data_IF_850189170382
#
_entry.id   IF_850189170382
#
_cell.length_a   1.000
_cell.length_b   1.000
_cell.length_c   1.000
_cell.angle_alpha   90.00
_cell.angle_beta   90.00
_cell.angle_gamma   90.00
#
_symmetry.space_group_name_H-M   'P 1'
#
loop_
_entity.id
_entity.type
_entity.pdbx_description
1 polymer ?
#
# COMPACT_ATOMS: atom_id res chain seq x y z
N UNK A 1 -12.04 -10.93 -6.59
CA UNK A 1 -11.50 -10.74 -7.18
C UNK A 1 -12.19 -11.36 -8.61
N UNK A 2 -13.14 -10.61 -9.37
CA UNK A 2 -13.79 -11.61 -10.49
C UNK A 2 -13.42 -10.50 -12.00
N UNK A 3 -12.96 -9.34 -11.77
CA UNK A 3 -13.01 -8.78 -12.97
C UNK A 3 -11.50 -8.80 -13.57
N UNK A 4 -11.22 -9.05 -14.76
CA UNK A 4 -10.49 -8.98 -15.85
C UNK A 4 -9.58 -7.70 -16.36
N UNK A 5 -8.57 -7.16 -16.70
CA UNK A 5 -8.13 -6.22 -17.04
C UNK A 5 -7.81 -4.60 -16.68
N UNK A 6 -7.28 -4.86 -15.19
CA UNK A 6 -6.53 -4.28 -14.44
C UNK A 6 -5.21 -4.20 -14.66
N UNK A 7 -4.59 -3.03 -14.69
CA UNK A 7 -2.84 -3.10 -14.32
C UNK A 7 -2.25 -2.06 -13.12
N UNK A 8 -1.27 -2.98 -12.60
CA UNK A 8 -1.00 -2.67 -11.22
C UNK A 8 0.49 -2.01 -11.58
N UNK A 9 0.53 -0.63 -10.99
CA UNK A 9 1.82 -0.31 -10.91
C UNK A 9 2.45 0.07 -9.31
N UNK A 10 3.82 0.69 -9.78
CA UNK A 10 4.26 0.43 -8.47
C UNK A 10 5.03 2.34 -8.68
N UNK A 11 4.70 3.12 -8.10
CA UNK A 11 5.42 4.92 -8.19
C UNK A 11 5.31 5.30 -9.18
N UNK A 12 4.07 5.23 -10.06
CA UNK A 12 3.78 5.97 -11.13
C UNK A 12 3.08 7.12 -10.90
N UNK A 13 2.04 6.92 -10.00
CA UNK A 13 0.81 8.58 -9.49
C UNK A 13 0.89 8.46 -8.14
N UNK A 14 2.37 8.39 -7.50
CA UNK A 14 2.37 8.70 -5.83
C UNK A 14 1.09 9.93 -5.85
N UNK A 15 1.45 11.36 -6.04
CA UNK A 15 0.83 12.11 -5.96
C UNK A 15 -0.74 11.95 -6.06
N UNK A 16 -1.42 11.19 -7.09
CA UNK A 16 -2.80 10.83 -7.36
C UNK A 16 -3.37 10.15 -6.63
N UNK A 17 -2.87 8.87 -5.67
CA UNK A 17 -2.78 8.03 -5.36
C UNK A 17 -3.02 8.64 -3.83
N UNK A 18 -2.13 9.49 -3.53
CA UNK A 18 -2.61 10.47 -1.79
C UNK A 18 -3.86 11.68 -2.05
N UNK A 19 -3.79 11.99 -3.15
CA UNK A 19 -5.29 12.98 -3.38
C UNK A 19 -6.76 12.63 -3.65
N UNK A 20 -6.08 10.90 -4.52
CA UNK A 20 -7.26 10.21 -4.19
C UNK A 20 -7.78 9.33 -3.17
N UNK A 21 -6.92 9.02 -1.85
CA UNK A 21 -7.28 8.97 -0.30
C UNK A 21 -7.72 10.04 0.46
N UNK A 22 -7.55 11.36 0.10
CA UNK A 22 -8.08 12.35 0.19
C UNK A 22 -8.97 12.84 0.39
N UNK A 23 -9.75 12.34 -0.83
CA UNK A 23 -11.16 12.28 -0.86
C UNK A 23 -12.41 12.16 -0.18
N UNK A 24 -13.46 12.84 0.29
CA UNK A 24 -14.26 12.38 0.90
C UNK A 24 -15.10 11.01 0.75
N UNK A 25 -15.55 9.80 1.76
CA UNK A 25 -15.67 8.67 2.05
C UNK A 25 -16.96 8.44 2.69
N UNK A 26 -17.37 7.51 1.70
CA UNK A 26 -19.04 7.35 2.24
C UNK A 26 -19.62 7.37 3.31
N UNK A 27 -18.58 7.13 4.59
CA UNK A 27 -19.04 7.16 6.09
C UNK A 27 -18.32 8.59 6.60
N UNK A 28 -17.45 9.27 6.27
CA UNK A 28 -16.79 10.45 6.29
C UNK A 28 -16.67 11.33 5.27
N UNK A 29 -17.35 12.68 5.66
CA UNK A 29 -16.86 13.96 4.65
C UNK A 29 -15.42 14.92 4.59
N UNK A 30 -14.88 14.56 5.40
CA UNK A 30 -13.40 14.63 5.47
C UNK A 30 -12.42 13.43 5.67
N UNK A 31 -11.30 13.65 6.00
CA UNK A 31 -10.10 12.84 5.85
C UNK A 31 -9.21 14.04 6.46
N UNK A 32 -8.23 13.13 7.60
CA UNK A 32 -6.78 13.51 8.01
C UNK A 32 -6.08 14.23 6.95
N UNK A 33 -6.20 13.64 5.84
CA UNK A 33 -5.33 14.37 4.43
C UNK A 33 -5.11 15.58 3.98
N UNK A 34 -5.03 16.64 5.03
CA UNK A 34 -4.99 17.90 4.25
C UNK A 34 -3.79 18.64 3.08
N UNK A 35 -3.82 19.29 2.02
CA UNK A 35 -2.75 19.88 1.24
C UNK A 35 -1.19 19.91 1.86
N UNK A 36 -1.26 20.21 3.54
CA UNK A 36 0.08 20.17 4.16
C UNK A 36 0.71 18.73 4.56
N UNK A 37 -0.41 17.86 4.69
CA UNK A 37 0.15 16.44 4.47
C UNK A 37 0.10 16.07 3.57
N UNK A 38 -0.17 15.54 2.32
CA UNK A 38 -0.18 15.45 0.59
C UNK A 38 1.55 16.04 0.38
N UNK A 39 1.62 17.94 0.44
CA UNK A 39 3.09 17.99 0.70
C UNK A 39 4.24 16.78 1.05
N UNK A 40 4.20 17.09 2.02
CA UNK A 40 5.05 16.40 2.99
C UNK A 40 4.89 14.77 2.55
N UNK A 41 4.38 13.67 2.57
CA UNK A 41 4.60 12.69 1.67
C UNK A 41 5.31 12.87 0.37
N UNK A 42 4.90 14.26 -0.02
CA UNK A 42 5.53 13.74 -1.64
C UNK A 42 6.92 14.65 -1.52
N UNK A 43 6.68 14.98 -0.81
CA UNK A 43 8.42 15.33 -0.09
C UNK A 43 8.97 13.92 0.35
N UNK A 44 8.90 13.37 1.23
CA UNK A 44 9.16 11.56 1.40
C UNK A 44 9.10 11.25 0.59
N UNK A 45 8.72 10.94 -0.41
CA UNK A 45 8.35 10.22 -1.78
C UNK A 45 9.54 10.27 -2.57
N UNK A 46 9.68 11.67 -2.79
CA UNK A 46 11.09 12.42 -3.12
C UNK A 46 12.12 12.17 -2.99
N UNK A 47 12.31 11.89 -1.63
CA UNK A 47 13.33 11.98 -0.90
C UNK A 47 13.91 10.35 -1.01
N UNK A 48 13.22 9.25 -1.26
CA UNK A 48 12.89 8.06 -1.55
C UNK A 48 12.32 6.89 -0.04
N UNK A 49 11.87 7.58 0.47
CA UNK A 49 10.96 6.92 1.92
C UNK A 49 9.32 6.48 0.75
N UNK A 50 9.00 6.86 0.15
CA UNK A 50 7.75 7.15 -0.18
C UNK A 50 7.35 5.97 -1.01
N UNK A 51 6.61 5.13 -0.74
CA UNK A 51 5.71 4.09 -2.05
C UNK A 51 4.52 4.42 -2.47
N UNK A 52 3.75 4.27 -3.43
CA UNK A 52 2.89 3.88 -4.26
C UNK A 52 2.46 2.59 -4.66
N UNK A 53 1.25 1.86 -4.40
CA UNK A 53 0.69 0.67 -6.02
C UNK A 53 -0.36 1.36 -6.07
N UNK A 54 -0.73 1.46 -7.70
CA UNK A 54 -1.35 1.98 -8.20
C UNK A 54 -2.57 0.97 -9.19
N UNK A 55 -3.83 0.98 -9.16
CA UNK A 55 -4.60 0.18 -9.93
C UNK A 55 -5.27 0.66 -11.32
N UNK A 56 -4.79 0.56 -12.45
CA UNK A 56 -5.66 1.14 -13.66
C UNK A 56 -6.40 0.17 -14.45
N UNK A 57 -7.99 0.79 -14.45
CA UNK A 57 -8.36 0.41 -15.78
C UNK A 57 -8.28 1.09 -17.20
N UNK A 58 -7.27 0.28 -17.80
CA UNK A 58 -6.79 1.12 -18.97
C UNK A 58 -5.65 2.82 -18.22
N UNK A 59 -6.06 3.80 -18.31
CA UNK A 59 -5.72 5.21 -18.54
C UNK A 59 -6.34 5.20 -16.92
N UNK A 60 -7.29 5.14 -16.12
CA UNK A 60 -7.76 5.60 -15.07
C UNK A 60 -7.43 5.29 -14.01
N UNK A 61 -6.82 5.81 -13.20
CA UNK A 61 -6.79 5.49 -11.72
C UNK A 61 -7.80 5.09 -11.25
N UNK A 62 -8.02 3.50 -10.73
CA UNK A 62 -9.70 3.16 -9.93
C UNK A 62 -9.26 2.98 -8.58
N UNK A 63 -8.00 2.70 -8.09
CA UNK A 63 -8.04 2.13 -6.68
C UNK A 63 -6.15 2.36 -6.56
N UNK A 64 -6.04 2.34 -5.26
CA UNK A 64 -4.47 2.37 -4.73
C UNK A 64 -4.02 2.57 -3.52
N UNK A 65 -2.82 2.39 -2.98
CA UNK A 65 -2.60 2.87 -1.74
C UNK A 65 -0.81 3.20 -1.69
N UNK A 66 -0.80 4.09 -0.73
CA UNK A 66 0.34 4.88 -0.50
C UNK A 66 0.92 4.15 0.92
N UNK A 67 2.53 4.74 1.08
CA UNK A 67 2.80 4.45 2.73
C UNK A 67 4.75 4.96 2.39
N UNK A 68 5.36 4.74 3.47
CA UNK A 68 6.55 5.28 4.07
C UNK A 68 7.39 3.50 3.97
N UNK A 69 8.66 3.56 4.36
CA UNK A 69 9.50 2.50 4.30
C UNK A 69 10.72 3.21 4.89
N UNK A 70 11.13 2.81 6.00
CA UNK A 70 12.46 2.98 7.09
C UNK A 70 12.84 1.44 6.79
N UNK A 71 14.20 1.73 6.56
CA UNK A 71 14.83 0.21 6.39
C UNK A 71 13.83 -0.63 5.67
N UNK A 72 13.75 -1.90 6.54
CA UNK A 72 12.89 -2.84 6.60
C UNK A 72 11.18 -2.76 6.75
N UNK A 73 11.22 -1.40 7.75
CA UNK A 73 10.22 -1.12 8.16
C UNK A 73 8.86 -0.83 6.98
N UNK A 74 7.72 -1.45 6.49
CA UNK A 74 7.04 -0.48 5.68
C UNK A 74 5.87 0.10 6.51
N UNK A 75 5.48 1.12 6.05
CA UNK A 75 3.71 1.61 7.20
C UNK A 75 3.21 2.01 5.63
N UNK A 76 1.75 1.09 5.37
CA UNK A 76 0.68 1.26 4.90
C UNK A 76 -0.18 2.38 5.74
N UNK A 77 -0.28 3.66 4.59
CA UNK A 77 -0.50 4.92 5.13
C UNK A 77 -2.30 4.78 4.77
N UNK A 78 -2.81 5.06 3.91
CA UNK A 78 -3.77 4.76 3.32
C UNK A 78 -4.36 4.53 1.97
N UNK A 79 -5.15 3.80 1.39
CA UNK A 79 -5.81 3.38 0.62
C UNK A 79 -7.07 4.04 -0.09
N UNK A 80 -7.39 4.00 -1.64
CA UNK A 80 -8.85 4.23 -1.67
C UNK A 80 -9.08 3.18 -2.87
N UNK A 81 -10.78 3.44 -2.84
CA UNK A 81 -10.89 2.34 -4.20
C UNK A 81 -12.47 2.83 -4.50
N UNK A 82 -12.29 3.22 -5.88
CA UNK A 82 -13.28 3.59 -6.51
C UNK A 82 -14.31 2.52 -7.16
N UNK A 83 -13.58 1.16 -7.14
CA UNK A 83 -14.23 -0.04 -7.84
C UNK A 83 -13.91 -0.92 -7.06
N UNK A 84 -14.90 -2.01 -7.43
CA UNK A 84 -14.98 -3.37 -6.71
C UNK A 84 -13.40 -4.17 -6.04
N UNK A 85 -13.11 -4.22 -5.19
CA UNK A 85 -12.07 -5.09 -5.42
C UNK A 85 -10.40 -4.74 -5.29
N UNK A 86 -10.48 -3.19 -5.76
CA UNK A 86 -8.92 -2.38 -6.66
C UNK A 86 -7.75 -2.30 -5.02
N UNK A 87 -8.49 -1.90 -4.17
CA UNK A 87 -7.44 -1.33 -3.29
C UNK A 87 -7.91 -3.17 -2.68
N UNK A 88 -7.61 -4.25 -2.12
CA UNK A 88 -7.39 -5.60 -2.37
C UNK A 88 -6.42 -6.18 -3.13
N UNK A 89 -6.23 -5.06 -4.30
CA UNK A 89 -5.61 -5.90 -5.38
C UNK A 89 -4.42 -5.24 -5.57
N UNK A 90 -4.17 -3.92 -4.99
CA UNK A 90 -2.91 -2.99 -4.15
C UNK A 90 -2.35 -3.35 -3.01
N UNK A 91 -3.49 -3.76 -2.10
CA UNK A 91 -3.05 -4.48 -0.83
C UNK A 91 -2.19 -5.74 -0.95
N UNK A 92 -3.29 -6.48 -1.67
CA UNK A 92 -2.22 -8.06 -1.90
C UNK A 92 -0.88 -7.70 -3.13
N UNK A 93 -0.34 -6.75 -3.49
CA UNK A 93 0.29 -6.36 -4.38
C UNK A 93 1.71 -5.83 -3.80
N UNK A 94 1.56 -5.11 -2.38
CA UNK A 94 2.05 -4.34 -1.40
C UNK A 94 2.55 -6.21 -0.37
N UNK A 95 1.68 -7.38 -0.11
CA UNK A 95 2.10 -7.89 0.41
C UNK A 95 3.20 -9.33 -0.10
N UNK A 96 3.10 -9.27 -1.84
CA UNK A 96 4.23 -9.92 -2.46
C UNK A 96 5.08 -9.34 -2.62
N UNK A 97 5.53 -7.93 -2.94
CA UNK A 97 7.02 -7.12 -2.88
C UNK A 97 6.99 -7.57 -1.32
N UNK A 98 6.72 -7.47 -0.30
CA UNK A 98 6.70 -7.20 0.96
C UNK A 98 6.98 -8.90 1.53
N UNK A 99 6.76 -10.08 0.92
CA UNK A 99 7.44 -11.09 0.78
C UNK A 99 8.65 -11.53 0.34
N UNK A 100 8.71 -10.83 -1.12
CA UNK A 100 10.23 -11.09 -2.34
C UNK A 100 11.28 -10.49 -0.90
N UNK A 101 10.75 -9.33 -0.81
CA UNK A 101 12.13 -8.42 0.43
C UNK A 101 12.11 -8.94 1.55
N UNK A 102 11.31 -9.84 2.30
CA UNK A 102 11.33 -10.43 3.73
C UNK A 102 11.07 -9.72 4.52
N UNK A 103 10.31 -8.92 4.09
CA UNK A 103 9.42 -7.83 5.08
C UNK A 103 9.02 -8.61 6.59
N UNK A 104 9.42 -8.25 7.88
CA UNK A 104 9.19 -8.96 8.89
C UNK A 104 7.31 -8.81 9.20
N UNK A 105 6.78 -7.05 9.03
CA UNK A 105 5.72 -6.95 8.69
C UNK A 105 5.25 -5.29 8.28
N UNK A 106 4.16 -5.15 7.64
CA UNK A 106 3.30 -4.39 7.34
C UNK A 106 2.72 -3.67 8.39
N UNK A 107 2.96 -2.05 8.51
CA UNK A 107 2.30 -1.63 9.81
C UNK A 107 0.75 -1.03 8.98
N UNK A 108 -0.33 -1.42 9.93
CA UNK A 108 -1.76 -0.50 9.68
C UNK A 108 -2.06 0.61 10.43
N UNK A 109 -1.48 0.72 11.61
CA UNK A 109 -1.41 1.38 12.80
C UNK A 109 -2.77 1.34 13.25
N UNK A 110 -3.60 1.24 12.93
CA UNK A 110 -5.48 1.04 13.91
C UNK A 110 -5.92 0.35 12.81
N UNK A 111 -6.44 -0.82 13.97
CA UNK A 111 -7.41 -1.78 14.12
C UNK A 111 -8.48 -1.78 13.60
N UNK A 112 -9.19 -2.07 12.16
CA UNK A 112 -10.64 -2.69 11.67
C UNK A 112 -10.68 -3.51 10.94
N UNK A 113 -11.81 -3.86 11.52
CA UNK A 113 -12.30 -5.34 10.46
C UNK A 113 -11.92 -6.01 9.31
N UNK A 114 -11.88 -4.81 8.35
CA UNK A 114 -11.47 -4.78 7.17
C UNK A 114 -10.02 -5.18 6.76
N UNK A 115 -9.05 -5.01 7.63
CA UNK A 115 -7.85 -5.53 7.66
C UNK A 115 -7.53 -6.56 8.63
N UNK A 116 -8.29 -6.58 9.66
CA UNK A 116 -8.36 -8.14 10.27
C UNK A 116 -8.88 -9.51 9.14
N UNK A 117 -10.09 -8.89 8.40
CA UNK A 117 -10.55 -10.39 7.21
C UNK A 117 -9.50 -10.36 6.42
N UNK A 118 -8.80 -9.51 5.69
CA UNK A 118 -7.26 -9.31 5.09
C UNK A 118 -6.13 -10.32 5.77
N UNK A 119 -6.44 -10.60 7.03
CA UNK A 119 -5.31 -11.20 7.28
C UNK A 119 -4.31 -10.58 8.46
N UNK A 120 -4.56 -9.15 8.60
CA UNK A 120 -3.95 -8.78 9.65
C UNK A 120 -4.23 -8.86 11.38
N UNK A 121 -3.25 -8.95 11.88
CA UNK A 121 -3.17 -9.56 13.20
C UNK A 121 -2.35 -8.09 14.27
N UNK A 122 -2.95 -8.01 15.45
CA UNK A 122 -2.87 -7.40 16.72
C UNK A 122 -1.19 -7.34 17.50
N UNK A 123 -0.29 -6.63 17.74
CA UNK A 123 0.99 -6.88 18.37
C UNK A 123 0.60 -6.07 19.25
N UNK A 124 1.48 -6.26 20.84
CA UNK A 124 1.33 -5.48 22.02
C UNK A 124 2.36 -4.11 21.41
N UNK A 125 2.09 -2.75 21.84
CA UNK A 125 2.99 -1.93 21.79
C UNK A 125 3.98 -1.75 21.91
N UNK A 126 4.85 -2.81 22.78
CA UNK A 126 6.11 -3.25 23.21
C UNK A 126 6.50 -3.99 22.50
N UNK A 127 6.10 -4.93 22.61
CA UNK A 127 6.75 -6.04 20.89
C UNK A 127 6.93 -5.17 19.96
N UNK A 128 5.91 -4.09 19.59
CA UNK A 128 5.82 -3.73 18.28
C UNK A 128 7.18 -2.52 18.42
N UNK A 129 7.55 -2.23 18.89
CA UNK A 129 8.57 -1.10 19.45
C UNK A 129 9.60 -1.44 19.62
N UNK A 130 9.96 -2.60 20.01
CA UNK A 130 11.12 -3.15 19.94
C UNK A 130 11.70 -4.25 18.90
N UNK A 131 10.62 -4.66 18.25
CA UNK A 131 10.62 -5.20 16.56
C UNK A 131 11.00 -3.78 15.50
N UNK A 132 10.48 -2.83 15.88
CA UNK A 132 10.94 -1.19 15.12
C UNK A 132 12.48 -1.13 15.11
N UNK A 133 12.64 -1.32 16.28
CA UNK A 133 14.10 -0.47 16.67
C UNK A 133 15.26 -1.54 15.87
N UNK A 134 14.97 -3.24 15.44
CA UNK A 134 15.64 -3.88 14.72
C UNK A 134 15.09 -3.63 13.12
N UNK A 135 14.06 -3.45 12.64
CA UNK A 135 13.66 -3.65 11.54
C UNK A 135 14.34 -2.13 10.83
N UNK A 136 14.46 -0.84 11.52
CA UNK A 136 14.51 0.35 10.92
C UNK A 136 16.01 0.43 10.58
N UNK A 137 16.75 -0.63 11.19
CA UNK A 137 18.23 -0.32 10.98
C UNK A 137 18.81 -1.14 9.84
N UNK A 138 17.81 -2.33 9.18
CA UNK A 138 18.22 -2.64 8.06
C UNK A 138 17.82 -1.63 6.72
N UNK A 139 18.89 -2.59 5.50
CA UNK A 139 18.68 -1.57 4.44
C UNK A 139 16.99 -1.35 3.96
N UNK A 140 16.40 -0.45 3.24
CA UNK A 140 15.31 -0.53 2.43
C UNK A 140 15.43 -0.91 1.56
N UNK A 141 14.08 -1.11 0.95
CA UNK A 141 13.16 -1.66 -0.08
C UNK A 141 13.86 -0.77 -1.25
N UNK A 142 14.01 -1.40 -2.68
CA UNK A 142 15.05 -0.72 -3.87
C UNK A 142 13.35 -0.57 -4.30
N UNK A 143 12.37 0.62 -4.05
CA UNK A 143 11.56 0.17 -4.87
C UNK A 143 11.41 0.51 -6.42
N UNK A 144 12.64 1.28 -6.89
CA UNK A 144 12.70 1.33 -8.44
C UNK A 144 12.74 0.36 -9.29
N UNK A 145 13.09 -1.24 -8.62
CA UNK A 145 13.25 -2.35 -9.18
C UNK A 145 11.87 -2.38 -9.48
N UNK A 146 10.30 -2.05 -9.10
CA UNK A 146 9.19 -2.32 -9.00
C UNK A 146 8.51 -1.57 -10.45
N UNK A 147 8.83 -0.42 -10.65
CA UNK A 147 8.59 0.18 -11.24
C UNK A 147 8.75 0.54 -12.45
N UNK A 148 9.53 -0.54 -13.13
CA UNK A 148 9.18 -1.63 -14.66
C UNK A 148 8.29 -2.65 -14.82
N UNK A 149 8.07 -3.38 -13.55
CA UNK A 149 7.08 -4.82 -13.55
C UNK A 149 5.73 -4.11 -13.40
N UNK A 150 4.63 -4.18 -14.63
CA UNK A 150 3.40 -4.24 -14.29
C UNK A 150 2.77 -5.68 -14.00
N UNK A 151 2.27 -5.97 -12.63
CA UNK A 151 1.23 -7.02 -12.11
C UNK A 151 -0.39 -6.79 -12.88
N UNK A 152 -0.41 -7.92 -13.43
CA UNK A 152 -1.74 -8.15 -14.32
C UNK A 152 -2.69 -8.92 -12.95
N UNK A 153 -3.91 -8.32 -13.01
CA UNK A 153 -5.27 -8.82 -12.13
C UNK A 153 -5.41 -10.43 -12.20
N UNK A 154 -5.01 -10.72 -13.18
CA UNK A 154 -5.07 -12.40 -13.57
C UNK A 154 -3.71 -12.87 -12.38
N UNK A 155 -2.59 -12.43 -12.89
CA UNK A 155 -1.48 -12.49 -11.90
C UNK A 155 -1.39 -12.82 -10.45
N UNK A 156 -2.06 -11.90 -9.70
CA UNK A 156 -2.40 -11.62 -8.93
C UNK A 156 -3.79 -12.59 -8.07
N UNK A 157 -4.48 -12.85 -9.07
CA UNK A 157 -5.53 -13.60 -8.64
C UNK A 157 -4.93 -14.56 -8.86
N UNK A 158 -4.20 -15.45 -9.38
CA UNK A 158 -3.94 -16.96 -9.25
C UNK A 158 -2.84 -17.14 -8.24
N UNK A 159 -1.83 -15.95 -8.11
CA UNK A 159 -1.29 -16.42 -6.62
C UNK A 159 -2.04 -15.90 -5.61
N UNK A 160 -2.68 -15.61 -5.51
CA UNK A 160 -3.78 -15.24 -4.26
C UNK A 160 -4.71 -17.05 -3.72
N UNK A 161 -4.97 -17.24 -4.57
CA UNK A 161 -5.33 -18.74 -4.48
C UNK A 161 -4.85 -19.81 -4.36
N UNK A 162 -3.64 -19.59 -4.83
CA UNK A 162 -2.36 -20.48 -4.37
C UNK A 162 -1.95 -20.20 -3.13
N UNK A 163 -2.29 -19.62 -2.14
CA UNK A 163 -1.82 -19.41 -0.13
C UNK A 163 -3.20 -19.04 0.33
N UNK A 164 -4.37 -19.64 -0.35
CA UNK A 164 -5.51 -20.63 0.26
C UNK A 164 -5.05 -22.37 0.49
#
# INVERSE_FOLDING_TARGET
MKKHGYAITVNHAFEQVIRSCSLPRSYADETWISEDIIQGYCEMFNAGYGYSIEVWQQEELVGGLYGVTIGKGCFGESMFSNETDVSKMAFYTLMLIGQENQLPWIDCQLVNSHLISLGASTLSRQDYLKSLQDVIIHPSINWKKYQERVFSSKTIALDAKLME
#
